data_IF_999318097466
#
_entry.id   IF_999318097466
#
_cell.length_a   1.000
_cell.length_b   1.000
_cell.length_c   1.000
_cell.angle_alpha   90.00
_cell.angle_beta   90.00
_cell.angle_gamma   90.00
#
_symmetry.space_group_name_H-M   'P 1'
#
loop_
_entity.id
_entity.type
_entity.pdbx_description
1 polymer ?
#
# COMPACT_ATOMS: atom_id res chain seq x y z
N UNK A 1 50.08 -7.45 -22.70
CA UNK A 1 49.22 -8.30 -23.20
C UNK A 1 47.81 -7.89 -22.83
N UNK A 2 46.77 -7.51 -23.38
CA UNK A 2 45.47 -6.83 -23.10
C UNK A 2 44.87 -8.11 -22.91
N UNK A 3 44.24 -8.58 -21.67
CA UNK A 3 43.34 -9.41 -21.23
C UNK A 3 41.50 -9.07 -21.41
N UNK A 4 41.33 -8.95 -22.48
CA UNK A 4 39.87 -8.81 -23.02
C UNK A 4 39.04 -10.10 -22.16
N UNK A 5 38.61 -9.22 -20.99
CA UNK A 5 37.70 -10.06 -20.08
C UNK A 5 35.99 -10.01 -21.19
N UNK A 6 36.19 -10.93 -21.35
CA UNK A 6 34.56 -11.23 -22.66
C UNK A 6 33.56 -11.15 -21.66
N UNK A 7 33.03 -10.17 -21.41
CA UNK A 7 31.73 -9.65 -20.71
C UNK A 7 30.45 -10.41 -21.52
N UNK A 8 29.88 -11.37 -20.94
CA UNK A 8 28.54 -11.74 -21.66
C UNK A 8 27.50 -10.71 -21.66
N UNK A 9 27.04 -10.55 -22.90
CA UNK A 9 26.07 -9.55 -23.48
C UNK A 9 24.64 -9.18 -22.59
N UNK A 10 24.77 -10.27 -21.76
CA UNK A 10 23.83 -10.55 -20.59
C UNK A 10 24.05 -9.52 -20.21
N UNK A 11 25.34 -9.17 -19.40
CA UNK A 11 25.97 -7.77 -18.16
C UNK A 11 25.92 -6.75 -18.86
N UNK A 12 26.10 -6.34 -20.29
CA UNK A 12 26.31 -4.71 -20.71
C UNK A 12 25.10 -4.35 -21.16
N UNK A 13 23.51 -4.86 -20.84
CA UNK A 13 22.43 -4.41 -21.34
C UNK A 13 21.82 -3.67 -19.62
N UNK A 14 22.96 -4.32 -18.56
CA UNK A 14 21.82 -4.31 -17.74
C UNK A 14 22.52 -2.58 -17.22
N UNK A 15 23.52 -2.26 -17.64
CA UNK A 15 24.00 -0.48 -17.58
C UNK A 15 23.35 0.29 -17.94
N UNK A 16 22.86 -0.02 -19.46
CA UNK A 16 22.00 1.00 -20.37
C UNK A 16 20.52 1.44 -20.15
N UNK A 17 19.68 0.45 -18.56
CA UNK A 17 18.56 0.90 -19.01
C UNK A 17 18.18 1.85 -17.99
N UNK A 18 17.36 2.55 -18.43
CA UNK A 18 16.80 3.66 -17.42
C UNK A 18 15.73 3.12 -16.54
N UNK A 19 15.84 3.71 -15.36
CA UNK A 19 15.13 3.08 -14.42
C UNK A 19 14.13 3.01 -14.88
N UNK A 20 13.02 3.09 -15.28
CA UNK A 20 11.48 3.06 -16.07
C UNK A 20 11.59 1.13 -16.92
N UNK A 21 12.48 1.41 -17.38
CA UNK A 21 13.19 -0.26 -17.88
C UNK A 21 12.96 -1.53 -16.70
N UNK A 22 14.10 -0.53 -15.83
CA UNK A 22 14.38 -1.79 -14.85
C UNK A 22 13.25 -2.24 -14.12
N UNK A 23 12.37 -1.18 -13.82
CA UNK A 23 10.74 -1.12 -13.25
C UNK A 23 9.85 -2.28 -13.88
N UNK A 24 9.88 -1.88 -16.01
CA UNK A 24 9.03 -2.45 -16.23
C UNK A 24 9.50 -4.14 -16.65
N UNK A 25 10.87 -4.15 -16.87
CA UNK A 25 11.57 -5.58 -16.43
C UNK A 25 10.77 -6.55 -15.13
N UNK A 26 11.76 -6.13 -14.17
CA UNK A 26 10.72 -6.10 -12.61
C UNK A 26 9.29 -6.70 -12.60
N UNK A 27 8.75 -6.24 -12.68
CA UNK A 27 7.00 -5.95 -12.89
C UNK A 27 6.58 -7.48 -13.76
N UNK A 28 7.60 -7.33 -14.96
CA UNK A 28 7.07 -8.33 -16.15
C UNK A 28 7.74 -10.37 -15.64
N UNK A 29 8.50 -9.73 -14.42
CA UNK A 29 9.41 -11.09 -13.90
C UNK A 29 9.00 -11.79 -12.76
N UNK A 30 8.20 -11.09 -11.78
CA UNK A 30 7.37 -11.50 -10.57
C UNK A 30 6.27 -12.85 -11.25
N UNK A 31 6.40 -13.52 -10.49
CA UNK A 31 5.69 -14.72 -10.80
C UNK A 31 4.01 -14.63 -10.03
N UNK A 32 4.37 -13.72 -8.95
CA UNK A 32 2.82 -13.74 -8.26
C UNK A 32 3.01 -12.31 -8.21
N UNK A 33 1.08 -11.95 -7.65
CA UNK A 33 0.83 -10.83 -7.30
C UNK A 33 1.17 -10.40 -5.65
N UNK A 34 1.66 -11.01 -4.93
CA UNK A 34 2.42 -11.35 -3.62
C UNK A 34 4.05 -10.68 -4.30
N UNK A 35 4.75 -11.19 -4.71
CA UNK A 35 5.87 -10.91 -4.42
C UNK A 35 6.14 -9.58 -5.50
N UNK A 36 5.28 -9.05 -6.09
CA UNK A 36 5.28 -7.58 -6.63
C UNK A 36 4.74 -6.53 -5.46
N UNK A 37 3.16 -6.96 -4.70
CA UNK A 37 3.32 -6.34 -3.47
C UNK A 37 4.25 -6.09 -2.69
N UNK A 38 5.44 -7.15 -2.45
CA UNK A 38 6.65 -7.00 -1.34
C UNK A 38 7.61 -6.38 -1.86
N UNK A 39 7.85 -6.41 -3.31
CA UNK A 39 8.67 -5.62 -3.80
C UNK A 39 8.29 -3.69 -3.92
N UNK A 40 6.84 -3.76 -4.30
CA UNK A 40 6.75 -2.28 -3.85
C UNK A 40 6.28 -1.82 -2.64
N UNK A 41 6.23 -2.95 -1.87
CA UNK A 41 5.93 -2.12 -0.25
C UNK A 41 7.66 -1.89 0.06
N UNK A 42 8.99 -2.92 0.04
CA UNK A 42 9.75 -2.72 0.21
C UNK A 42 10.72 -1.21 -0.57
N UNK A 43 10.54 -0.50 -1.51
CA UNK A 43 10.66 0.02 -2.47
C UNK A 43 10.08 1.18 -1.58
N UNK A 44 8.86 1.27 -1.51
CA UNK A 44 8.78 2.21 -0.79
C UNK A 44 8.82 2.91 0.68
N UNK A 45 9.45 1.68 1.46
CA UNK A 45 10.00 1.93 2.47
C UNK A 45 11.41 2.63 2.89
N UNK A 46 12.26 2.56 1.77
CA UNK A 46 13.61 2.99 1.39
C UNK A 46 13.20 4.23 0.35
N UNK A 47 12.36 4.84 0.01
CA UNK A 47 12.29 5.91 -0.19
C UNK A 47 11.58 7.01 0.76
N UNK A 48 12.43 8.32 1.18
CA UNK A 48 12.77 9.17 2.62
C UNK A 48 10.90 9.92 2.44
N UNK A 49 11.59 11.07 1.04
CA UNK A 49 10.34 12.00 1.19
C UNK A 49 8.75 11.63 0.98
N UNK A 50 7.62 12.00 1.59
CA UNK A 50 6.32 11.12 0.77
C UNK A 50 6.13 11.54 0.08
N UNK A 51 6.46 12.69 -0.45
CA UNK A 51 6.14 12.95 -2.04
C UNK A 51 6.69 12.62 -3.04
N UNK A 52 7.77 11.89 -3.01
CA UNK A 52 8.51 10.53 -4.22
C UNK A 52 7.49 9.27 -3.86
N UNK A 53 7.41 8.70 -2.64
CA UNK A 53 6.37 7.96 -2.28
C UNK A 53 4.97 7.42 -3.29
N UNK A 54 4.28 9.09 -3.28
CA UNK A 54 3.23 9.32 -3.83
C UNK A 54 3.31 8.86 -5.05
N UNK A 55 4.46 9.59 -5.74
CA UNK A 55 4.64 9.71 -7.22
C UNK A 55 5.01 8.12 -7.58
N UNK A 56 6.12 7.90 -7.12
CA UNK A 56 6.44 6.17 -7.57
C UNK A 56 4.98 4.94 -7.29
N UNK A 57 3.93 5.33 -6.38
CA UNK A 57 2.91 4.37 -6.13
C UNK A 57 1.82 4.90 -7.16
N UNK A 58 1.63 6.19 -7.64
CA UNK A 58 0.80 6.32 -9.01
C UNK A 58 1.41 5.71 -9.92
N UNK A 59 3.23 5.78 -10.75
CA UNK A 59 3.81 5.77 -11.60
C UNK A 59 3.55 3.85 -11.73
N UNK A 60 3.65 3.25 -10.49
CA UNK A 60 3.25 1.92 -9.98
C UNK A 60 1.95 1.67 -10.69
N UNK A 61 1.25 2.05 -10.30
CA UNK A 61 -0.28 1.99 -10.62
C UNK A 61 -0.44 1.65 -11.69
N UNK A 62 0.18 2.91 -12.13
CA UNK A 62 -0.69 3.33 -14.36
C UNK A 62 0.23 1.65 -14.32
N UNK A 63 1.71 1.28 -14.19
CA UNK A 63 2.46 0.38 -14.76
C UNK A 63 1.73 -1.14 -14.68
N UNK A 64 1.16 -1.66 -13.33
CA UNK A 64 0.17 -2.81 -12.58
C UNK A 64 -0.78 -2.77 -13.61
N UNK A 65 -1.88 -1.92 -13.82
CA UNK A 65 -2.83 -1.93 -14.80
C UNK A 65 -2.47 -2.16 -16.48
N UNK A 66 -1.31 -1.74 -16.76
CA UNK A 66 -1.25 -1.42 -18.17
C UNK A 66 -0.65 -3.15 -18.37
N UNK A 67 0.19 -3.58 -17.23
CA UNK A 67 0.68 -4.85 -17.73
C UNK A 67 -0.09 -6.31 -17.25
N UNK A 68 -0.96 -6.26 -18.16
CA UNK A 68 -1.85 -7.16 -18.11
C UNK A 68 -1.47 -8.20 -18.55
N UNK A 69 -0.66 -9.23 -17.74
CA UNK A 69 -0.16 -10.79 -18.45
C UNK A 69 -1.28 -11.06 -19.75
N UNK A 70 -1.00 -11.41 -20.51
CA UNK A 70 -2.09 -12.74 -21.48
C UNK A 70 -1.44 -13.91 -20.55
N UNK A 71 -2.49 -14.67 -19.56
CA UNK A 71 -2.52 -15.85 -18.84
C UNK A 71 -1.65 -16.57 -20.15
N UNK A 72 -0.92 -17.65 -20.12
CA UNK A 72 -0.82 -18.64 -21.26
C UNK A 72 -2.20 -19.46 -20.55
N UNK A 73 -2.69 -19.72 -21.67
CA UNK A 73 -4.35 -20.10 -21.60
C UNK A 73 -4.57 -21.67 -21.41
N UNK A 74 -2.98 -22.60 -21.69
CA UNK A 74 -2.93 -24.03 -20.91
C UNK A 74 -2.62 -24.34 -19.76
N UNK A 75 -1.71 -23.33 -19.12
CA UNK A 75 -1.39 -23.26 -18.31
C UNK A 75 -2.53 -22.74 -16.92
N UNK A 76 -3.32 -21.90 -17.56
CA UNK A 76 -4.50 -21.39 -16.78
C UNK A 76 -5.46 -22.59 -17.10
N UNK A 77 -5.47 -23.08 -17.97
CA UNK A 77 -7.02 -24.34 -17.76
C UNK A 77 -6.60 -25.22 -17.08
N UNK A 78 -4.86 -25.71 -17.30
CA UNK A 78 -4.23 -26.41 -15.98
C UNK A 78 -4.80 -26.01 -14.30
N UNK A 79 -4.38 -24.83 -13.97
CA UNK A 79 -4.13 -24.67 -12.56
C UNK A 79 -5.37 -22.94 -12.16
N UNK A 80 -6.32 -23.33 -13.13
CA UNK A 80 -7.16 -21.97 -12.94
C UNK A 80 -7.61 -21.83 -11.53
N UNK A 81 -7.81 -22.80 -10.91
CA UNK A 81 -8.37 -22.47 -8.93
C UNK A 81 -7.23 -21.75 -8.30
N UNK A 82 -6.02 -22.00 -8.54
CA UNK A 82 -4.98 -21.47 -8.02
C UNK A 82 -4.68 -19.96 -8.39
N UNK A 83 -4.97 -19.84 -9.64
CA UNK A 83 -4.70 -18.24 -10.29
C UNK A 83 -6.16 -17.33 -10.06
N UNK A 84 -6.70 -17.97 -9.73
CA UNK A 84 -8.30 -17.92 -9.16
C UNK A 84 -8.18 -16.92 -7.91
N UNK A 85 -7.70 -18.09 -7.35
CA UNK A 85 -7.25 -17.56 -5.45
C UNK A 85 -6.19 -16.61 -5.39
N UNK A 86 -5.48 -16.93 -6.30
CA UNK A 86 -4.10 -16.15 -5.87
C UNK A 86 -4.26 -14.26 -6.62
N UNK A 87 -5.22 -14.68 -7.91
CA UNK A 87 -5.49 -12.97 -8.30
C UNK A 87 -6.73 -12.30 -7.04
N UNK A 88 -7.49 -12.89 -6.60
CA UNK A 88 -8.15 -12.16 -5.63
C UNK A 88 -7.60 -12.18 -3.63
N UNK A 89 -6.65 -12.65 -3.80
CA UNK A 89 -5.74 -12.69 -2.68
C UNK A 89 -4.83 -11.50 -2.75
N UNK A 90 -4.19 -11.04 -3.63
CA UNK A 90 -3.40 -10.47 -3.73
C UNK A 90 -3.59 -9.41 -5.32
N UNK A 91 -4.19 -8.42 -4.75
CA UNK A 91 -4.77 -7.27 -5.76
C UNK A 91 -3.83 -6.18 -5.95
N UNK A 92 -2.48 -6.08 -6.09
CA UNK A 92 -1.63 -4.74 -6.28
C UNK A 92 -1.83 -3.75 -6.75
N UNK A 93 -3.17 -3.58 -7.26
CA UNK A 93 -3.85 -2.06 -7.84
C UNK A 93 -4.65 -1.50 -6.45
N UNK A 94 -5.61 -2.67 -5.48
CA UNK A 94 -5.98 -2.49 -4.75
C UNK A 94 -4.75 -1.79 -3.83
N UNK A 95 -4.31 -2.78 -3.63
CA UNK A 95 -2.64 -2.42 -2.32
C UNK A 95 -2.15 -0.76 -2.58
N UNK A 96 -1.83 -0.84 -4.06
CA UNK A 96 -1.60 0.72 -4.08
C UNK A 96 -2.36 1.48 -4.08
N UNK A 97 -3.67 1.74 -4.28
CA UNK A 97 -4.66 2.59 -3.64
C UNK A 97 -4.81 2.82 -2.21
N UNK A 98 -4.84 1.50 -1.28
CA UNK A 98 -4.73 1.96 0.21
C UNK A 98 -3.47 2.74 0.71
N UNK A 99 -2.43 2.45 -0.14
CA UNK A 99 -1.46 2.89 0.44
C UNK A 99 -1.48 4.85 0.23
N UNK A 100 -1.78 4.79 -0.95
CA UNK A 100 -1.95 6.31 -1.65
C UNK A 100 -3.03 7.39 -0.54
N UNK A 101 -4.49 6.44 -0.18
CA UNK A 101 -5.41 7.03 0.92
C UNK A 101 -4.23 6.78 2.04
N UNK A 102 -3.63 6.06 2.91
CA UNK A 102 -2.75 6.20 3.81
C UNK A 102 -1.97 7.03 3.83
N UNK A 103 -0.80 7.76 2.94
CA UNK A 103 -0.29 8.66 2.55
C UNK A 103 -1.02 9.88 2.74
N UNK A 104 -1.97 10.29 2.13
CA UNK A 104 -2.77 11.08 2.07
C UNK A 104 -3.19 11.50 3.20
N UNK A 105 -3.78 10.79 4.19
CA UNK A 105 -4.43 10.85 5.66
C UNK A 105 -3.01 11.58 6.39
N UNK A 106 -2.12 10.58 6.55
CA UNK A 106 -1.30 10.77 7.30
C UNK A 106 0.11 12.24 6.71
N UNK A 107 -0.38 12.95 5.59
CA UNK A 107 0.19 14.14 5.42
C UNK A 107 -0.69 15.08 5.96
N UNK A 108 -2.07 14.69 6.28
CA UNK A 108 -2.94 16.07 6.31
C UNK A 108 -3.09 15.78 8.08
N UNK A 109 -2.35 15.18 9.21
CA UNK A 109 -2.27 15.02 9.91
C UNK A 109 -0.41 15.51 10.53
N UNK A 110 0.33 15.68 9.55
CA UNK A 110 1.65 16.09 9.70
C UNK A 110 1.70 17.53 9.47
N UNK A 111 0.90 17.67 8.55
CA UNK A 111 0.94 19.26 7.91
C UNK A 111 0.22 20.31 9.47
N UNK A 112 -0.18 19.84 10.47
CA UNK A 112 -0.98 20.75 10.91
C UNK A 112 -0.31 21.80 11.86
N UNK A 113 0.34 22.72 11.20
CA UNK A 113 0.13 24.21 11.26
C UNK A 113 -1.05 24.54 12.01
N UNK A 114 -2.30 24.02 11.08
CA UNK A 114 -3.79 23.43 11.83
C UNK A 114 -4.20 23.25 12.57
N UNK A 115 -4.08 23.90 13.58
CA UNK A 115 -5.01 22.77 14.84
C UNK A 115 -6.26 22.51 14.22
N UNK A 116 -6.48 21.02 15.28
CA UNK A 116 -7.35 19.90 13.93
C UNK A 116 -8.80 20.84 13.85
N UNK A 117 -8.41 20.88 12.13
CA UNK A 117 -9.92 21.17 11.60
C UNK A 117 -11.06 20.55 11.88
N UNK A 118 -11.95 21.35 12.54
CA UNK A 118 -13.33 20.93 13.36
C UNK A 118 -13.60 19.81 11.95
N UNK A 119 -13.44 18.52 12.42
CA UNK A 119 -13.85 17.34 12.09
C UNK A 119 -13.86 17.02 13.79
N UNK A 120 -15.11 17.27 14.20
CA UNK A 120 -15.55 16.96 15.52
C UNK A 120 -16.23 18.15 16.49
N UNK A 121 -16.32 19.13 16.47
CA UNK A 121 -17.29 20.33 16.99
C UNK A 121 -18.44 19.91 16.85
N UNK A 122 -19.18 18.71 17.02
CA UNK A 122 -20.15 18.03 17.97
C UNK A 122 -20.14 17.18 18.87
N UNK A 123 -19.05 17.17 19.08
CA UNK A 123 -19.32 15.91 21.19
C UNK A 123 -20.24 17.10 22.04
N UNK A 124 -20.52 17.01 22.32
CA UNK A 124 -21.78 17.48 23.66
C UNK A 124 -20.25 16.85 24.53
N UNK A 125 -19.93 17.94 25.71
CA UNK A 125 -18.58 17.77 26.64
C UNK A 125 -19.05 16.61 27.45
N UNK A 126 -20.03 15.83 27.64
CA UNK A 126 -20.33 14.77 28.50
C UNK A 126 -20.66 13.33 28.05
N UNK A 127 -19.92 13.11 26.28
CA UNK A 127 -20.22 11.81 25.86
C UNK A 127 -19.34 10.67 26.17
N UNK A 128 -19.18 9.78 26.62
CA UNK A 128 -18.08 8.41 26.97
C UNK A 128 -17.94 8.25 25.73
N UNK A 129 -16.44 7.83 25.66
CA UNK A 129 -16.11 6.83 24.51
C UNK A 129 -16.01 7.47 22.87
N UNK A 130 -14.61 7.95 22.67
CA UNK A 130 -14.66 8.41 20.76
C UNK A 130 -14.45 6.78 20.16
N UNK A 131 -15.12 5.95 20.15
CA UNK A 131 -15.23 4.57 19.77
C UNK A 131 -16.09 4.64 18.86
N UNK A 132 -15.52 4.05 17.35
CA UNK A 132 -15.62 3.99 16.32
C UNK A 132 -16.28 2.83 15.50
N UNK A 133 -16.99 2.45 14.78
CA UNK A 133 -17.13 1.43 13.92
C UNK A 133 -16.44 1.39 12.59
N UNK A 134 -16.51 0.68 12.36
CA UNK A 134 -15.60 0.22 10.98
C UNK A 134 -16.46 1.57 9.46
N UNK A 135 -17.66 1.60 9.79
CA UNK A 135 -18.49 2.72 9.06
C UNK A 135 -17.99 3.93 9.07
N UNK A 136 -17.72 3.79 10.63
CA UNK A 136 -17.32 5.59 11.04
C UNK A 136 -15.88 6.16 10.89
N UNK A 137 -14.71 4.53 10.68
CA UNK A 137 -13.66 5.04 10.25
C UNK A 137 -13.67 5.09 8.91
N UNK A 138 -14.36 4.18 8.29
CA UNK A 138 -14.22 4.74 6.83
C UNK A 138 -14.57 6.22 6.29
N UNK A 139 -15.66 6.77 6.95
CA UNK A 139 -16.17 7.90 6.86
C UNK A 139 -14.98 9.35 7.69
N UNK A 140 -14.73 9.15 8.99
CA UNK A 140 -13.96 9.71 9.26
C UNK A 140 -12.40 9.67 8.81
N UNK A 141 -11.75 8.97 8.55
CA UNK A 141 -10.17 8.98 8.29
C UNK A 141 -10.10 8.87 6.37
N UNK A 142 -11.56 8.54 5.98
CA UNK A 142 -11.72 8.71 4.20
C UNK A 142 -11.01 7.40 4.09
N UNK A 143 -10.41 6.41 4.59
CA UNK A 143 -10.94 5.35 3.86
C UNK A 143 -11.28 4.36 3.69
N UNK A 144 -10.91 3.55 2.88
CA UNK A 144 -12.22 2.78 1.87
C UNK A 144 -12.17 1.63 2.83
N UNK A 145 -12.86 0.71 2.88
CA UNK A 145 -12.91 -0.38 3.33
C UNK A 145 -11.43 -1.61 3.26
N UNK A 146 -10.72 -1.50 1.93
CA UNK A 146 -9.62 -2.09 1.58
C UNK A 146 -8.91 -1.47 2.77
N UNK A 147 -8.34 -0.26 2.68
CA UNK A 147 -7.27 0.59 3.39
C UNK A 147 -7.78 0.24 4.98
N UNK A 148 -9.12 0.02 5.25
CA UNK A 148 -9.31 -0.30 6.77
C UNK A 148 -8.66 -1.53 6.87
N UNK A 149 -8.77 -2.74 6.36
CA UNK A 149 -8.50 -3.79 6.67
C UNK A 149 -7.18 -3.92 6.32
N UNK A 150 -6.50 -3.71 5.41
CA UNK A 150 -4.88 -3.36 5.48
C UNK A 150 -4.40 -3.14 6.88
N UNK A 151 -4.74 -1.86 7.20
CA UNK A 151 -4.80 -1.34 8.34
C UNK A 151 -4.40 -2.10 9.97
N UNK A 152 -5.53 -2.62 9.74
CA UNK A 152 -5.98 -3.98 10.97
C UNK A 152 -5.16 -5.11 10.53
N UNK A 153 -4.52 -5.71 9.51
CA UNK A 153 -3.65 -6.55 8.91
C UNK A 153 -2.20 -6.32 9.56
N UNK A 154 -2.20 -4.71 9.62
CA UNK A 154 -0.43 -4.12 9.86
C UNK A 154 -0.61 -3.90 11.19
N UNK A 155 -1.58 -4.58 12.07
CA UNK A 155 -1.50 -3.60 13.83
C UNK A 155 -2.36 -2.42 14.06
N UNK A 156 -2.98 -2.03 13.34
CA UNK A 156 -3.98 -1.02 13.65
C UNK A 156 -4.83 -1.49 14.97
N UNK A 157 -4.74 -0.46 16.00
CA UNK A 157 -5.54 -1.21 17.30
C UNK A 157 -7.32 -0.75 17.40
N UNK A 158 -7.69 -2.19 17.54
CA UNK A 158 -9.10 -2.53 17.58
C UNK A 158 -9.50 -2.80 18.89
N UNK A 159 -10.37 -3.13 19.40
CA UNK A 159 -11.13 -3.19 20.34
C UNK A 159 -12.49 -4.27 19.84
N UNK A 160 -12.81 -5.58 20.45
CA UNK A 160 -14.05 -6.06 20.52
C UNK A 160 -14.85 -6.23 21.31
N UNK A 161 -16.28 -6.10 20.61
CA UNK A 161 -17.22 -6.07 21.80
C UNK A 161 -17.60 -7.88 22.03
N UNK A 162 -18.50 -7.78 23.28
CA UNK A 162 -18.90 -8.70 23.73
C UNK A 162 -20.05 -10.25 22.61
N UNK A 163 -20.12 -9.27 21.25
CA UNK A 163 -20.72 -9.97 20.58
C UNK A 163 -20.04 -10.02 19.08
N UNK A 164 -18.61 -10.09 19.22
CA UNK A 164 -17.87 -10.17 18.21
C UNK A 164 -17.56 -8.72 17.15
N UNK A 165 -17.85 -7.23 17.13
CA UNK A 165 -18.09 -6.53 16.72
C UNK A 165 -16.63 -5.32 17.10
N UNK A 166 -16.24 -5.17 15.87
CA UNK A 166 -14.38 -4.48 16.26
C UNK A 166 -15.15 -2.94 15.82
N UNK A 167 -14.33 -2.24 17.53
CA UNK A 167 -14.41 -0.74 18.10
C UNK A 167 -12.72 -0.17 17.56
N UNK A 168 -12.90 1.31 17.15
CA UNK A 168 -11.99 1.82 17.18
C UNK A 168 -11.94 2.90 17.90
N UNK A 169 -10.42 3.41 18.86
CA UNK A 169 -10.70 4.31 19.82
C UNK A 169 -9.55 5.57 18.94
N UNK A 170 -10.26 6.42 18.65
CA UNK A 170 -9.79 7.39 17.76
C UNK A 170 -8.48 8.08 18.00
N UNK A 171 -8.10 7.92 19.94
CA UNK A 171 -6.58 8.32 20.16
C UNK A 171 -5.64 7.63 20.00
N UNK A 172 -6.22 6.10 20.33
CA UNK A 172 -5.41 5.05 20.22
C UNK A 172 -5.13 4.80 18.38
N UNK A 173 -5.79 5.07 17.74
CA UNK A 173 -5.86 5.26 16.16
C UNK A 173 -4.80 6.43 15.73
N UNK A 174 -5.38 7.57 15.88
CA UNK A 174 -4.33 8.72 16.17
C UNK A 174 -3.02 8.27 16.20
N UNK A 175 -2.62 8.04 17.17
CA UNK A 175 -1.37 7.74 17.45
C UNK A 175 -0.61 6.67 17.05
N UNK A 176 -1.05 5.79 16.47
CA UNK A 176 -0.75 4.40 15.71
C UNK A 176 -0.50 5.17 14.47
N UNK A 177 -1.36 6.32 13.72
CA UNK A 177 -1.29 6.49 12.37
C UNK A 177 -0.11 7.48 12.55
N UNK A 178 0.66 8.21 13.77
CA UNK A 178 1.61 8.82 13.73
C UNK A 178 2.98 8.46 13.73
N UNK A 179 2.89 7.21 14.60
CA UNK A 179 4.00 6.51 15.00
C UNK A 179 4.31 6.05 13.45
N UNK A 180 3.72 4.99 12.66
CA UNK A 180 3.36 4.39 11.53
C UNK A 180 4.31 5.64 10.43
N UNK A 181 3.68 6.94 10.16
CA UNK A 181 4.12 7.62 9.67
C UNK A 181 5.28 8.16 10.07
N UNK A 182 5.91 8.50 10.93
CA UNK A 182 7.14 8.44 11.39
C UNK A 182 8.41 7.42 11.19
N UNK A 183 7.94 5.90 10.82
CA UNK A 183 8.52 4.78 10.06
C UNK A 183 8.30 5.06 8.75
N UNK A 184 7.54 5.38 8.69
CA UNK A 184 7.60 5.86 6.57
C UNK A 184 8.73 7.38 6.37
N UNK A 185 8.56 7.94 7.21
CA UNK A 185 9.73 8.65 6.83
C UNK A 185 11.41 8.63 7.39
#
# INVERSE_FOLDING_TARGET
MKITANLDPIILKTLQMSNDEILKAKIKSLNLNEDLIIFLEETIINIQETEHKILFLHYAKKLVVQIERPVDQGHYDAFQFEYDQDRRRFNPALWINAELEFLKVSQEFNCSKNQPTSYGNQQNANAPMSLLRHEDMEKMYRWSRSTLNRRIALGLPYHLDPAGAKFFDVTEVNEWIKENTSLMN
#
